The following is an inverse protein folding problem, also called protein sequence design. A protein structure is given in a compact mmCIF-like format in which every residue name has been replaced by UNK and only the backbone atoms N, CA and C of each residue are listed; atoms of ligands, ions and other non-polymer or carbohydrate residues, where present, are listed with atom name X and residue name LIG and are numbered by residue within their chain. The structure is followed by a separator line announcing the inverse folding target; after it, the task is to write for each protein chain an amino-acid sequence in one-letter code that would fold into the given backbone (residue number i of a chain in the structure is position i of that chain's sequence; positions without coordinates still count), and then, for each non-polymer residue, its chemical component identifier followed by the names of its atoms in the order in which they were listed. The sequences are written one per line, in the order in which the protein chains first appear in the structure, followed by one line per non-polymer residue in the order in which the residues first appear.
data_IF_672472693509
#
_entry.id   IF_672472693509
#
_cell.length_a   1.000
_cell.length_b   1.000
_cell.length_c   1.000
_cell.angle_alpha   90.00
_cell.angle_beta   90.00
_cell.angle_gamma   90.00
#
_symmetry.space_group_name_H-M   'P 1'
#
loop_
_entity.id
_entity.type
_entity.pdbx_description
1 polymer ?
#
# COMPACT_ATOMS: atom_id res chain seq x y z
N UNK A 1 -1.88 1.86 6.41
CA UNK A 1 -2.02 3.26 6.71
C UNK A 1 -1.28 3.53 8.23
N UNK A 2 -1.59 2.86 8.90
CA UNK A 2 -0.80 3.08 10.18
C UNK A 2 0.24 1.77 10.85
N UNK A 3 0.57 1.40 10.33
CA UNK A 3 1.41 0.72 10.42
C UNK A 3 2.81 0.87 11.58
N UNK A 4 3.07 2.02 11.46
CA UNK A 4 3.88 2.79 12.27
C UNK A 4 3.29 2.54 13.76
N UNK A 5 1.93 3.49 13.66
CA UNK A 5 1.42 3.62 14.96
C UNK A 5 0.71 2.48 15.65
N UNK A 6 1.05 1.42 14.38
CA UNK A 6 0.40 0.03 15.10
C UNK A 6 1.76 -0.61 15.47
N UNK A 7 3.05 -0.57 15.47
CA UNK A 7 4.70 -1.08 16.01
C UNK A 7 4.64 -0.55 16.95
N UNK A 8 4.46 0.35 17.20
CA UNK A 8 5.02 1.75 18.55
C UNK A 8 3.98 1.68 19.82
N UNK A 9 2.76 0.73 19.50
CA UNK A 9 1.84 0.55 20.59
C UNK A 9 1.36 1.78 20.96
N UNK A 10 0.89 2.81 19.95
CA UNK A 10 0.09 3.76 20.48
C UNK A 10 -1.11 3.22 21.15
N UNK A 11 -1.81 2.89 20.80
CA UNK A 11 -3.35 2.52 21.17
C UNK A 11 -3.33 1.30 22.38
N UNK A 12 -3.96 1.07 23.15
CA UNK A 12 -4.41 -0.52 23.97
C UNK A 12 -4.58 -1.24 23.14
N UNK A 13 -4.51 -2.46 23.69
CA UNK A 13 -4.83 -3.91 23.09
C UNK A 13 -3.64 -4.70 22.36
N UNK A 14 -3.90 -6.01 22.52
CA UNK A 14 -2.75 -7.01 21.70
C UNK A 14 -2.11 -6.78 20.57
N UNK A 15 -2.93 -6.48 19.93
CA UNK A 15 -2.90 -5.99 18.24
C UNK A 15 -2.03 -4.60 17.92
N UNK A 16 -1.69 -3.92 19.18
CA UNK A 16 -0.92 -2.70 19.23
C UNK A 16 0.29 -2.78 20.00
N UNK A 17 0.68 -3.80 20.28
CA UNK A 17 1.81 -4.05 21.16
C UNK A 17 2.38 -5.13 20.44
N UNK A 18 3.75 -4.73 19.71
CA UNK A 18 4.66 -5.34 18.87
C UNK A 18 5.08 -6.70 19.36
N UNK A 19 5.19 -6.81 21.18
CA UNK A 19 5.75 -8.04 21.67
C UNK A 19 4.16 -9.25 21.85
N UNK A 20 3.19 -8.45 21.97
CA UNK A 20 1.62 -9.58 21.67
C UNK A 20 1.40 -9.65 20.45
N UNK A 21 1.87 -9.32 19.68
CA UNK A 21 1.33 -9.15 18.29
C UNK A 21 1.59 -10.93 17.31
N UNK A 22 0.38 -11.30 16.82
CA UNK A 22 0.84 -12.99 16.29
C UNK A 22 1.78 -12.59 15.20
N UNK A 23 2.81 -13.82 15.28
CA UNK A 23 3.44 -13.51 14.11
C UNK A 23 3.53 -12.99 12.60
N UNK A 24 2.27 -13.12 11.83
CA UNK A 24 1.83 -13.07 10.72
C UNK A 24 1.85 -11.46 10.58
N UNK A 25 1.14 -10.77 11.93
CA UNK A 25 0.93 -9.34 11.94
C UNK A 25 2.34 -8.33 11.93
N UNK A 26 3.23 -9.18 12.64
CA UNK A 26 4.81 -8.80 12.83
C UNK A 26 5.89 -8.45 11.59
N UNK A 27 5.52 -9.59 10.91
CA UNK A 27 5.88 -9.66 9.45
C UNK A 27 5.41 -8.51 8.70
N UNK A 28 4.25 -8.71 8.77
CA UNK A 28 3.31 -7.49 7.67
C UNK A 28 3.47 -6.15 7.71
N UNK A 29 3.80 -6.08 9.12
CA UNK A 29 3.30 -4.58 9.35
C UNK A 29 5.20 -4.34 9.36
N UNK A 30 6.12 -5.03 9.79
CA UNK A 30 7.37 -4.32 10.04
C UNK A 30 7.75 -3.87 8.31
N UNK A 31 7.04 -4.75 7.36
CA UNK A 31 7.66 -4.80 5.87
C UNK A 31 6.97 -3.68 5.19
N UNK A 32 5.35 -3.64 5.59
CA UNK A 32 4.69 -2.27 5.33
C UNK A 32 5.03 -1.60 5.70
N UNK A 33 5.10 -1.11 7.24
CA UNK A 33 6.09 0.16 7.67
C UNK A 33 7.29 0.83 6.53
N UNK A 34 8.32 0.23 6.45
CA UNK A 34 9.15 0.29 5.27
C UNK A 34 9.01 0.67 3.95
N UNK A 35 8.09 -0.60 3.24
CA UNK A 35 7.92 0.28 1.99
C UNK A 35 6.41 0.72 1.88
N UNK A 36 5.59 1.30 2.29
CA UNK A 36 4.83 2.67 2.37
C UNK A 36 5.52 4.12 1.65
N UNK A 37 6.54 4.75 2.73
CA UNK A 37 7.14 5.64 2.89
C UNK A 37 8.09 5.65 1.80
N UNK A 38 8.92 4.46 1.18
CA UNK A 38 9.92 4.22 -0.24
C UNK A 38 8.64 4.24 -1.05
N UNK A 39 7.33 3.53 -1.36
CA UNK A 39 6.66 3.75 -2.07
C UNK A 39 5.91 5.19 -2.47
N UNK A 40 5.63 6.40 -1.39
CA UNK A 40 5.64 7.90 -1.80
C UNK A 40 6.70 8.33 -1.82
N UNK A 41 7.93 7.97 -1.26
CA UNK A 41 9.07 8.63 -2.28
C UNK A 41 9.49 8.41 -3.51
N UNK A 42 9.08 7.31 -4.34
CA UNK A 42 9.22 7.18 -5.49
C UNK A 42 8.30 7.51 -6.48
N UNK A 43 7.03 7.41 -5.79
CA UNK A 43 5.88 7.99 -6.86
C UNK A 43 6.40 9.33 -6.86
N UNK A 44 6.94 10.11 -5.94
CA UNK A 44 7.07 11.58 -5.77
C UNK A 44 7.75 11.78 -6.33
N UNK A 45 8.83 11.62 -6.38
CA UNK A 45 9.90 11.49 -7.32
C UNK A 45 9.86 11.41 -9.01
N UNK A 46 8.81 10.50 -9.18
CA UNK A 46 8.31 9.88 -10.39
C UNK A 46 9.31 9.12 -10.93
N UNK A 47 9.77 8.22 -9.96
CA UNK A 47 10.95 7.31 -10.31
C UNK A 47 10.59 6.21 -10.54
N UNK A 48 11.17 5.49 -11.50
CA UNK A 48 10.12 3.87 -12.55
C UNK A 48 9.99 3.22 -11.65
N UNK A 49 11.16 2.75 -10.17
CA UNK A 49 10.79 1.58 -8.64
C UNK A 49 9.72 2.01 -8.14
N UNK A 50 9.13 3.24 -7.94
CA UNK A 50 8.06 4.25 -6.97
C UNK A 50 6.58 3.13 -7.35
N UNK A 51 6.09 3.14 -8.31
CA UNK A 51 5.15 2.33 -8.74
C UNK A 51 4.95 0.42 -8.38
N UNK A 52 6.37 0.31 -8.67
CA UNK A 52 6.88 -1.24 -8.57
C UNK A 52 6.57 -1.76 -6.97
N UNK A 53 6.96 -1.36 -6.22
CA UNK A 53 6.72 -0.81 -4.54
C UNK A 53 5.49 -0.50 -4.23
N UNK A 54 5.09 0.34 -4.30
CA UNK A 54 3.33 0.32 -4.59
C UNK A 54 2.80 -0.38 -4.82
N UNK A 55 2.87 -0.79 -6.26
CA UNK A 55 2.01 -2.18 -6.18
C UNK A 55 2.35 -3.58 -5.08
N UNK A 56 3.45 -3.80 -4.97
CA UNK A 56 4.12 -4.22 -3.77
C UNK A 56 3.06 -5.20 -2.54
N UNK A 57 3.40 -3.12 -1.62
CA UNK A 57 2.35 -2.98 -1.30
C UNK A 57 0.37 -3.10 -1.54
N UNK A 58 0.37 -2.97 -2.26
CA UNK A 58 -1.35 -2.81 -2.74
C UNK A 58 -1.42 -4.53 -2.60
N UNK A 59 -0.59 -5.51 -3.39
CA UNK A 59 -0.89 -6.76 -3.54
C UNK A 59 -0.82 -7.50 -2.43
N UNK A 60 -0.06 -6.76 -1.55
CA UNK A 60 0.43 -7.70 0.18
C UNK A 60 -0.91 -6.92 1.15
N UNK A 61 -1.46 -5.56 1.03
CA UNK A 61 -2.78 -5.33 1.76
C UNK A 61 -4.40 -6.36 1.25
N UNK A 62 -4.60 -6.57 -0.22
CA UNK A 62 -5.07 -7.70 -1.06
C UNK A 62 -5.14 -8.60 -0.40
N UNK A 63 -4.09 -9.51 -0.39
CA UNK A 63 -3.83 -10.89 -0.52
C UNK A 63 -4.29 -11.07 1.36
N UNK A 64 -4.17 -10.13 2.53
CA UNK A 64 -3.80 -9.77 3.72
C UNK A 64 -5.31 -10.00 3.67
N UNK A 65 -6.03 -8.65 3.22
CA UNK A 65 -7.46 -8.65 3.87
C UNK A 65 -8.56 -9.34 2.68
N UNK A 66 -8.47 -9.66 1.94
CA UNK A 66 -9.46 -10.75 1.09
C UNK A 66 -9.01 -11.85 0.63
N UNK A 67 -7.56 -12.39 0.89
CA UNK A 67 -7.53 -13.93 0.99
C UNK A 67 -7.30 -14.37 2.08
N UNK A 68 -6.63 -13.94 3.07
CA UNK A 68 -6.33 -14.03 4.92
C UNK A 68 -7.29 -13.18 5.77
N UNK A 69 -8.60 -12.80 5.57
CA UNK A 69 -9.31 -12.12 6.52
C UNK A 69 -9.68 -12.56 7.71
N UNK A 70 -9.26 -13.95 8.25
CA UNK A 70 -9.48 -14.91 9.58
C UNK A 70 -8.45 -14.42 10.40
N UNK A 71 -6.90 -13.77 9.74
CA UNK A 71 -6.02 -13.45 9.78
C UNK A 71 -5.23 -12.02 10.20
N UNK A 72 -6.33 -11.22 9.50
CA UNK A 72 -5.99 -10.41 9.48
C UNK A 72 -7.48 -8.85 9.59
N UNK A 73 -8.30 -9.63 9.64
CA UNK A 73 -9.83 -9.37 9.71
C UNK A 73 -10.04 -8.69 8.65
N UNK A 74 -11.44 -8.25 8.11
CA UNK A 74 -12.16 -7.59 7.18
C UNK A 74 -12.09 -6.24 7.27
N UNK A 75 -11.18 -5.20 5.87
CA UNK A 75 -11.18 -3.90 5.82
C UNK A 75 -11.45 -3.60 4.48
N UNK A 76 -12.43 -3.87 4.29
CA UNK A 76 -12.78 -2.97 2.68
C UNK A 76 -12.35 -1.77 2.11
N UNK A 77 -12.31 -0.95 3.11
CA UNK A 77 -11.52 0.54 2.89
C UNK A 77 -10.26 0.80 2.56
N UNK A 78 -9.66 -0.65 2.83
CA UNK A 78 -8.19 -0.38 2.17
C UNK A 78 -8.41 -0.94 0.75
N UNK A 79 -9.42 -1.99 0.58
CA UNK A 79 -9.16 -2.82 -0.93
C UNK A 79 -9.07 -1.26 -1.90
N UNK A 80 -10.37 -0.79 -1.10
CA UNK A 80 -10.88 0.42 -1.97
C UNK A 80 -10.28 1.56 -2.34
N UNK A 81 -9.17 2.22 -1.30
CA UNK A 81 -8.35 2.91 -1.22
C UNK A 81 -7.17 2.70 -2.68
N UNK A 82 -6.94 0.92 -2.44
CA UNK A 82 -6.09 0.54 -3.66
C UNK A 82 -6.39 0.67 -5.06
N UNK A 83 -7.81 0.26 -5.03
CA UNK A 83 -8.08 0.19 -6.49
C UNK A 83 -7.87 1.64 -6.96
N UNK A 84 -8.90 3.21 -6.03
CA UNK A 84 -8.72 3.96 -6.68
C UNK A 84 -7.43 4.97 -6.65
N UNK A 85 -6.34 4.25 -6.10
CA UNK A 85 -5.08 4.85 -6.16
C UNK A 85 -4.47 4.28 -7.61
N UNK A 86 -4.93 3.24 -7.84
CA UNK A 86 -4.92 2.20 -9.22
C UNK A 86 -4.88 3.07 -10.63
N UNK A 87 -6.54 3.52 -10.21
CA UNK A 87 -7.21 3.78 -11.13
C UNK A 87 -6.64 5.73 -11.62
N UNK A 88 -7.12 6.48 -10.94
CA UNK A 88 -6.22 7.31 -10.77
C UNK A 88 -4.59 7.54 -11.84
N UNK A 89 -3.34 6.41 -11.24
CA UNK A 89 -2.50 6.45 -11.61
C UNK A 89 -2.77 5.45 -13.22
N UNK A 90 -3.54 4.81 -13.35
CA UNK A 90 -3.71 4.59 -14.97
C UNK A 90 -4.02 5.63 -16.00
N UNK A 91 -5.17 6.57 -15.16
CA UNK A 91 -5.85 7.63 -15.86
C UNK A 91 -4.73 8.52 -16.05
N UNK A 92 -3.98 9.04 -15.58
CA UNK A 92 -2.83 9.85 -15.29
C UNK A 92 -1.97 9.29 -16.37
N UNK A 93 -1.61 8.02 -16.56
CA UNK A 93 -0.62 7.15 -17.65
C UNK A 93 -1.26 7.10 -18.99
N UNK A 94 -2.20 7.25 -19.03
CA UNK A 94 -3.09 7.54 -19.87
C UNK A 94 -2.98 8.36 -20.98
N UNK A 95 -3.34 9.52 -19.71
CA UNK A 95 -3.30 10.94 -20.38
C UNK A 95 -2.28 11.33 -20.77
N UNK A 96 -0.91 11.25 -20.27
CA UNK A 96 0.34 11.57 -20.64
C UNK A 96 1.14 11.22 -21.93
N UNK A 97 0.48 9.69 -21.96
CA UNK A 97 0.78 8.78 -23.00
C UNK A 97 -0.08 9.60 -24.76
N UNK A 98 -1.28 9.82 -24.18
CA UNK A 98 -1.87 10.85 -25.25
C UNK A 98 -1.62 11.90 -25.70
N UNK A 99 -1.43 12.82 -24.55
CA UNK A 99 -0.14 14.23 -24.80
C UNK A 99 0.82 13.92 -25.29
N UNK A 100 2.11 12.67 -25.55
CA UNK A 100 3.31 12.87 -25.72
C UNK A 100 3.22 11.86 -27.26
N UNK A 101 1.54 11.62 -28.14
CA UNK A 101 2.09 11.20 -29.72
C UNK A 101 1.76 12.48 -29.81
N UNK A 102 2.19 13.33 -30.65
CA UNK A 102 2.44 14.40 -31.70
C UNK A 102 1.51 14.12 -32.83
N UNK A 103 0.49 15.22 -32.69
CA UNK A 103 -0.22 15.66 -33.78
C UNK A 103 0.36 15.81 -34.95
N UNK A 104 0.35 14.34 -35.25
CA UNK A 104 0.88 14.11 -36.82
C UNK A 104 0.46 14.93 -38.10
N UNK A 105 0.81 16.26 -37.76
CA UNK A 105 0.79 16.92 -39.01
C UNK A 105 2.16 17.36 -39.56
#
# INVERSE_FOLDING_TARGET
VLYWIKLIGFYPGSLWRFDLMPVHWQVAGVMLAVFFPFAAAGLWMLASWGPVIWFICAVTETVMYAGFPELFGHRLLILVSHACVALLYIVFRVVIYLQKRPARH
#
